data_IF_851292874578
#
_entry.id   IF_851292874578
#
_cell.length_a   1.000
_cell.length_b   1.000
_cell.length_c   1.000
_cell.angle_alpha   90.00
_cell.angle_beta   90.00
_cell.angle_gamma   90.00
#
_symmetry.space_group_name_H-M   'P 1'
#
loop_
_entity.id
_entity.type
_entity.pdbx_description
1 polymer ?
#
# COMPACT_ATOMS: atom_id res chain seq x y z
N UNK A 1 2.27 16.12 10.51
CA UNK A 1 2.90 15.13 10.55
C UNK A 1 2.21 13.35 10.90
N UNK A 2 1.22 13.20 10.37
CA UNK A 2 0.64 11.99 10.57
C UNK A 2 0.99 11.09 9.57
N UNK A 3 1.00 11.17 8.21
CA UNK A 3 0.98 10.41 6.92
C UNK A 3 2.33 9.96 6.89
N UNK A 4 3.40 10.12 6.99
CA UNK A 4 4.74 10.11 6.99
C UNK A 4 5.26 8.83 8.47
N UNK A 5 4.65 9.16 9.36
CA UNK A 5 4.52 8.50 10.20
C UNK A 5 3.69 7.10 10.34
N UNK A 6 2.72 6.99 9.75
CA UNK A 6 2.25 6.26 9.80
C UNK A 6 3.24 4.81 8.69
N UNK A 7 3.32 5.98 7.90
CA UNK A 7 3.79 5.11 6.37
C UNK A 7 5.12 4.43 6.71
N UNK A 8 5.73 5.52 7.75
CA UNK A 8 7.18 4.80 7.84
C UNK A 8 7.22 3.19 9.10
N UNK A 9 6.14 3.46 10.14
CA UNK A 9 5.51 2.08 10.81
C UNK A 9 5.21 0.85 9.73
N UNK A 10 4.68 1.40 8.93
CA UNK A 10 4.22 -0.08 7.57
C UNK A 10 5.10 -0.31 7.43
N UNK A 11 6.15 0.34 6.43
CA UNK A 11 7.36 -0.21 5.59
C UNK A 11 8.35 -0.89 6.63
N UNK A 12 8.62 -0.18 8.16
CA UNK A 12 9.41 -0.76 8.66
C UNK A 12 9.09 -2.11 9.08
N UNK A 13 7.73 -2.58 9.61
CA UNK A 13 6.97 -3.80 10.25
C UNK A 13 6.49 -4.54 8.82
N UNK A 14 6.36 -4.36 7.70
CA UNK A 14 5.31 -5.12 6.93
C UNK A 14 6.15 -5.00 5.52
N UNK A 15 6.04 -5.84 4.61
CA UNK A 15 6.44 -6.86 3.40
C UNK A 15 4.74 -5.99 2.85
N UNK A 16 5.19 -5.43 1.76
CA UNK A 16 3.58 -5.44 0.87
C UNK A 16 4.24 -6.14 -0.44
N UNK A 17 3.00 -6.77 -1.06
CA UNK A 17 2.79 -7.46 -2.37
C UNK A 17 1.86 -6.99 -3.11
N UNK A 18 1.58 -6.63 -4.25
CA UNK A 18 0.43 -6.40 -5.17
C UNK A 18 -0.44 -7.61 -5.40
N UNK A 19 -1.82 -7.97 -5.64
CA UNK A 19 -1.98 -9.20 -6.65
C UNK A 19 -1.15 -9.43 -7.33
N UNK A 20 -1.03 -8.45 -8.11
CA UNK A 20 0.02 -8.40 -9.79
C UNK A 20 1.59 -7.72 -9.31
N UNK A 21 2.18 -8.66 -9.11
CA UNK A 21 3.55 -7.69 -9.57
C UNK A 21 4.18 -7.22 -10.23
N UNK A 22 4.40 -5.88 -9.84
CA UNK A 22 5.26 -4.70 -11.57
C UNK A 22 4.04 -4.57 -12.01
N UNK A 23 2.46 -4.48 -11.93
CA UNK A 23 1.93 -4.14 -11.97
C UNK A 23 0.61 -2.49 -11.27
N UNK A 24 0.75 -1.34 -11.63
CA UNK A 24 0.41 -0.51 -11.38
C UNK A 24 -1.22 -0.81 -11.48
N UNK A 25 -2.14 -0.74 -10.55
CA UNK A 25 -3.75 -0.54 -10.35
C UNK A 25 -3.98 0.34 -11.32
N UNK A 26 -5.16 0.62 -12.26
CA UNK A 26 -5.71 1.42 -13.20
C UNK A 26 -6.16 2.32 -12.56
N UNK A 27 -5.52 3.50 -12.67
CA UNK A 27 -6.26 5.20 -12.02
C UNK A 27 -7.40 4.91 -11.90
N UNK A 28 -8.36 5.29 -10.77
CA UNK A 28 -9.77 5.57 -11.05
C UNK A 28 -9.69 6.92 -10.30
N UNK A 29 -10.72 7.76 -11.87
CA UNK A 29 -11.09 8.89 -11.20
C UNK A 29 -12.48 9.29 -10.93
N UNK A 30 -12.30 9.88 -9.73
CA UNK A 30 -13.55 10.45 -9.08
C UNK A 30 -13.72 12.22 -9.42
N UNK A 31 -14.20 12.56 -10.26
CA UNK A 31 -14.28 13.60 -10.63
C UNK A 31 -12.95 14.47 -11.03
N UNK A 32 -12.63 15.37 -10.64
CA UNK A 32 -11.32 15.56 -10.90
C UNK A 32 -9.94 15.33 -10.22
N UNK A 33 -10.27 14.26 -9.15
CA UNK A 33 -9.66 13.67 -8.15
C UNK A 33 -9.21 12.10 -9.16
N UNK A 34 -7.56 12.14 -9.21
CA UNK A 34 -7.13 10.59 -9.82
C UNK A 34 -7.19 10.09 -7.86
N UNK A 35 -7.93 8.72 -7.74
CA UNK A 35 -7.89 7.94 -6.10
C UNK A 35 -6.81 7.23 -7.01
N UNK A 36 -6.41 5.82 -6.12
CA UNK A 36 -5.95 5.40 -6.33
C UNK A 36 -7.28 4.12 -6.22
N UNK A 37 -7.35 2.78 -7.22
CA UNK A 37 -8.34 2.37 -7.33
C UNK A 37 -8.34 1.21 -6.23
N UNK A 38 -9.72 1.32 -6.10
CA UNK A 38 -10.56 1.06 -4.29
C UNK A 38 -10.21 -0.71 -4.26
N UNK A 39 -10.36 -1.19 -5.35
CA UNK A 39 -10.81 -2.75 -6.14
C UNK A 39 -9.32 -3.30 -5.88
N UNK A 40 -7.94 -2.38 -6.10
CA UNK A 40 -6.89 -3.35 -5.52
C UNK A 40 -6.82 -3.38 -4.53
N UNK A 41 -6.06 -5.10 -4.51
CA UNK A 41 -5.87 -5.86 -3.23
C UNK A 41 -4.27 -5.72 -2.83
N UNK A 42 -3.95 -5.44 -1.33
CA UNK A 42 -2.36 -5.06 -1.18
C UNK A 42 -2.22 -6.61 0.03
N UNK A 43 -1.58 -7.19 -0.53
CA UNK A 43 -1.05 -8.11 0.85
C UNK A 43 0.02 -8.40 1.55
N UNK A 44 -0.49 -7.81 2.84
CA UNK A 44 0.45 -7.38 3.69
C UNK A 44 1.43 -8.55 4.88
N UNK A 45 2.47 -8.99 4.74
CA UNK A 45 3.16 -9.84 5.50
C UNK A 45 3.84 -8.87 6.83
N UNK A 46 3.44 -9.33 7.93
CA UNK A 46 4.24 -8.67 8.99
C UNK A 46 5.47 -9.69 8.71
N UNK A 47 6.19 -8.33 9.07
CA UNK A 47 7.99 -9.13 9.14
C UNK A 47 8.22 -9.29 10.76
N UNK A 48 8.30 -10.55 10.63
CA UNK A 48 9.16 -11.38 11.87
C UNK A 48 9.84 -10.27 12.68
N UNK A 49 9.68 -9.94 13.82
CA UNK A 49 10.81 -9.12 14.59
C UNK A 49 11.50 -10.43 14.90
N UNK A 50 13.04 -10.64 14.27
CA UNK A 50 13.46 -11.69 15.21
C UNK A 50 13.83 -11.42 15.74
N UNK A 51 14.03 -12.70 16.76
CA UNK A 51 13.94 -12.99 18.24
C UNK A 51 14.31 -12.19 18.91
#
# INVERSE_FOLDING_TARGET
>A
MAMKEFIARLVMQYDFKMEHEGIQPKDEWFGSNCIPNRHAKIMFRRRSPTS
#
